data_IF_117715062189
#
_entry.id   IF_117715062189
#
_cell.length_a   1.000
_cell.length_b   1.000
_cell.length_c   1.000
_cell.angle_alpha   90.00
_cell.angle_beta   90.00
_cell.angle_gamma   90.00
#
_symmetry.space_group_name_H-M   'P 1'
#
loop_
_entity.id
_entity.type
_entity.pdbx_description
1 polymer ?
#
# COMPACT_ATOMS: atom_id res chain seq x y z
N UNK A 1 -9.85 -18.65 -11.38
CA UNK A 1 -10.10 -17.08 -11.44
C UNK A 1 -9.41 -16.55 -11.38
N UNK A 2 -9.19 -15.05 -12.03
CA UNK A 2 -8.33 -14.18 -11.83
C UNK A 2 -9.30 -13.24 -10.49
N UNK A 3 -8.65 -12.38 -9.70
CA UNK A 3 -8.53 -11.85 -8.28
C UNK A 3 -8.01 -10.33 -8.10
N UNK A 4 -8.75 -9.10 -7.94
CA UNK A 4 -7.96 -8.32 -6.99
C UNK A 4 -8.31 -8.31 -5.55
N UNK A 5 -7.12 -8.11 -4.57
CA UNK A 5 -7.31 -7.99 -3.43
C UNK A 5 -7.36 -6.19 -3.57
N UNK A 6 -8.56 -6.07 -3.13
CA UNK A 6 -8.82 -4.15 -2.69
C UNK A 6 -8.54 -3.76 -1.67
N UNK A 7 -7.63 -4.18 -0.59
CA UNK A 7 -7.36 -3.77 0.45
C UNK A 7 -6.54 -4.77 1.32
N UNK A 8 -5.20 -4.61 0.44
CA UNK A 8 -3.69 -5.28 1.36
C UNK A 8 -3.07 -4.07 1.93
N UNK A 9 -3.07 -4.29 3.22
CA UNK A 9 -2.43 -3.20 4.59
C UNK A 9 -1.05 -4.11 4.92
N UNK A 10 -0.42 -3.54 3.32
CA UNK A 10 0.99 -4.84 3.88
C UNK A 10 1.92 -3.72 4.29
N UNK A 11 1.71 -2.82 4.72
CA UNK A 11 2.39 -1.94 5.63
C UNK A 11 2.46 -2.10 7.10
N UNK A 12 1.47 -2.90 7.21
CA UNK A 12 1.30 -3.47 9.11
C UNK A 12 2.40 -4.03 8.98
N UNK A 13 3.06 -4.25 10.35
CA UNK A 13 4.25 -5.07 10.97
C UNK A 13 4.29 -6.21 10.76
N UNK A 14 3.24 -6.74 10.82
CA UNK A 14 2.84 -8.43 10.13
C UNK A 14 3.54 -8.64 9.18
N UNK A 15 3.20 -8.29 8.06
CA UNK A 15 4.49 -8.81 6.74
C UNK A 15 5.68 -8.05 6.77
N UNK A 16 6.53 -7.34 7.65
CA UNK A 16 8.00 -7.28 7.83
C UNK A 16 8.93 -8.36 7.46
N UNK A 17 7.94 -9.60 8.05
CA UNK A 17 9.35 -11.01 7.83
C UNK A 17 9.00 -11.58 6.38
N UNK A 18 8.22 -11.60 6.13
CA UNK A 18 7.63 -11.99 4.72
C UNK A 18 6.97 -11.79 3.76
N UNK A 19 6.72 -10.81 3.30
CA UNK A 19 6.26 -9.57 2.29
C UNK A 19 6.46 -10.00 1.12
N UNK A 20 7.62 -10.36 0.97
CA UNK A 20 8.11 -10.33 -0.31
C UNK A 20 7.66 -12.31 -0.84
N UNK A 21 7.43 -13.36 0.04
CA UNK A 21 6.77 -14.31 -0.33
C UNK A 21 5.05 -14.27 -0.12
N UNK A 22 4.79 -13.21 0.44
CA UNK A 22 2.96 -13.36 1.13
C UNK A 22 3.06 -12.84 -1.00
N UNK A 23 3.55 -11.99 -1.11
CA UNK A 23 3.25 -11.07 -2.69
C UNK A 23 3.51 -12.52 -3.97
N UNK A 24 4.28 -12.93 -3.74
CA UNK A 24 4.39 -14.21 -4.62
C UNK A 24 3.86 -15.35 -4.30
N UNK A 25 2.99 -15.51 -3.25
CA UNK A 25 2.03 -16.98 -3.03
C UNK A 25 0.81 -16.06 -3.08
N UNK A 26 0.36 -15.08 -3.49
CA UNK A 26 -0.70 -14.16 -4.29
C UNK A 26 -0.62 -14.40 -5.41
N UNK A 27 0.20 -14.06 -6.06
CA UNK A 27 0.75 -13.93 -7.44
C UNK A 27 0.24 -15.12 -7.82
N UNK A 28 1.15 -16.53 -7.31
CA UNK A 28 1.33 -18.13 -7.67
C UNK A 28 -0.44 -18.57 -7.74
N UNK A 29 -1.58 -17.66 -6.68
CA UNK A 29 -2.88 -18.14 -6.56
C UNK A 29 -3.88 -17.22 -7.39
N UNK A 30 -3.31 -16.86 -8.64
CA UNK A 30 -4.36 -15.56 -9.28
C UNK A 30 -4.47 -14.65 -8.61
N UNK A 31 -4.40 -13.84 -7.78
CA UNK A 31 -4.80 -13.00 -7.43
C UNK A 31 -3.39 -11.67 -7.20
N UNK A 32 -4.03 -11.59 -9.02
CA UNK A 32 -3.04 -10.63 -9.84
C UNK A 32 -3.42 -9.14 -9.66
N UNK A 33 -3.82 -9.05 -8.67
CA UNK A 33 -3.67 -7.06 -8.51
C UNK A 33 -4.07 -7.13 -7.14
N UNK A 34 -2.95 -6.20 -6.37
CA UNK A 34 -3.04 -5.62 -5.13
C UNK A 34 -3.43 -4.43 -4.62
N UNK A 35 -4.34 -3.96 -4.46
CA UNK A 35 -4.02 -2.27 -3.85
C UNK A 35 -4.07 -2.52 -2.63
N UNK A 36 -3.13 -1.56 -2.58
CA UNK A 36 -2.30 -0.83 -0.78
C UNK A 36 -3.13 0.47 -0.64
N UNK A 37 -3.99 0.65 0.43
CA UNK A 37 -4.29 1.65 0.97
C UNK A 37 -3.05 1.98 1.84
N UNK A 38 -2.62 3.29 1.68
CA UNK A 38 -1.93 4.41 2.82
C UNK A 38 -2.30 4.26 3.94
N UNK A 39 -2.75 4.20 5.01
CA UNK A 39 -3.38 4.90 6.35
C UNK A 39 -2.35 5.95 6.97
N UNK A 40 -1.42 5.96 6.52
CA UNK A 40 -0.72 7.14 6.84
C UNK A 40 0.30 7.90 6.05
N UNK A 41 0.61 9.53 6.66
CA UNK A 41 1.58 10.23 5.49
C UNK A 41 3.26 9.60 5.86
N UNK A 42 3.43 8.62 6.61
CA UNK A 42 4.77 8.01 6.73
C UNK A 42 4.56 6.34 5.86
N UNK A 43 3.80 5.88 5.46
CA UNK A 43 3.40 5.02 4.59
C UNK A 43 3.72 4.72 3.02
N UNK A 44 3.43 6.11 3.03
CA UNK A 44 3.14 6.28 1.49
C UNK A 44 4.26 6.22 0.62
N UNK A 45 5.74 6.02 1.09
CA UNK A 45 7.35 6.39 0.60
C UNK A 45 7.27 4.46 -0.74
N UNK A 46 7.14 3.81 0.48
CA UNK A 46 7.20 2.19 0.68
C UNK A 46 6.08 1.79 0.11
N UNK A 47 4.85 2.51 -0.06
CA UNK A 47 3.64 1.66 -1.06
C UNK A 47 3.68 2.34 -2.36
N UNK A 48 4.40 3.00 -2.87
CA UNK A 48 5.27 3.71 -4.16
C UNK A 48 6.35 3.01 -4.58
N UNK A 49 6.96 3.00 -3.96
CA UNK A 49 8.78 2.11 -3.96
C UNK A 49 7.78 0.40 -4.68
N UNK A 50 6.94 -0.01 -3.81
CA UNK A 50 6.52 -1.47 -4.12
C UNK A 50 5.60 -1.19 -5.30
N UNK A 51 5.10 -0.13 -5.57
CA UNK A 51 4.26 -0.23 -7.09
C UNK A 51 5.59 0.45 -8.20
N UNK A 52 6.19 0.99 -8.24
CA UNK A 52 7.59 1.08 -9.11
C UNK A 52 8.25 -0.31 -9.35
N UNK A 53 8.39 -1.40 -8.53
CA UNK A 53 9.03 -2.02 -8.33
C UNK A 53 7.99 -3.30 -9.16
N UNK A 54 6.77 -3.49 -9.25
CA UNK A 54 5.86 -4.27 -9.37
C UNK A 54 4.54 -3.87 -10.34
N UNK A 55 4.70 -2.54 -11.26
CA UNK A 55 3.57 -1.78 -11.88
C UNK A 55 2.53 -2.65 -12.35
N UNK A 56 2.71 -3.57 -12.81
CA UNK A 56 1.47 -4.62 -13.23
C UNK A 56 0.55 -5.46 -11.78
N UNK A 57 1.00 -5.38 -10.88
CA UNK A 57 0.62 -6.02 -9.97
C UNK A 57 -0.16 -5.30 -8.34
N UNK A 58 0.75 -4.12 -8.51
CA UNK A 58 0.69 -3.32 -7.21
C UNK A 58 0.09 -1.70 -7.48
N UNK A 59 -0.92 -1.54 -6.39
CA UNK A 59 -1.76 -0.31 -6.92
C UNK A 59 -1.89 0.57 -5.57
N UNK A 60 -1.40 1.76 -5.65
CA UNK A 60 -1.39 2.26 -4.25
C UNK A 60 -2.96 3.43 -4.01
N UNK A 61 -3.34 3.38 -2.87
CA UNK A 61 -4.15 4.20 -2.64
C UNK A 61 -4.20 5.48 -1.49
N UNK A 62 -3.88 6.59 -1.80
CA UNK A 62 -3.00 7.66 -1.24
C UNK A 62 -4.36 8.21 -0.46
N UNK A 63 -3.83 8.50 1.44
CA UNK A 63 -4.79 8.74 1.81
C UNK A 63 -4.46 9.27 3.56
N UNK A 64 -5.14 9.39 4.51
CA UNK A 64 -4.91 9.12 6.07
C UNK A 64 -6.51 8.58 6.50
N UNK A 65 -6.23 7.48 7.24
CA UNK A 65 -7.36 7.21 7.90
C UNK A 65 -7.85 7.83 8.68
N UNK A 66 -9.09 8.10 9.21
CA UNK A 66 -9.66 8.73 10.35
C UNK A 66 -8.99 8.90 11.39
N UNK A 67 -8.50 7.49 11.78
CA UNK A 67 -7.88 7.01 13.04
C UNK A 67 -6.45 7.86 13.33
N UNK A 68 -6.03 8.19 12.24
CA UNK A 68 -4.63 9.06 12.16
C UNK A 68 -5.18 10.09 12.28
N UNK A 69 -5.83 10.85 12.23
CA UNK A 69 -6.33 12.51 11.28
C UNK A 69 -5.98 13.93 12.49
N UNK A 70 -5.62 12.99 13.73
CA UNK A 70 -4.56 13.85 14.84
C UNK A 70 -3.11 14.13 14.27
N UNK A 71 -2.47 13.07 13.66
CA UNK A 71 -1.27 12.97 12.76
C UNK A 71 -1.27 14.44 12.12
N UNK A 72 -2.00 14.71 11.40
CA UNK A 72 -2.51 15.82 10.55
C UNK A 72 -1.55 17.02 10.63
N UNK A 73 -0.85 17.68 9.93
CA UNK A 73 0.41 18.65 10.01
C UNK A 73 0.03 19.72 8.93
N UNK A 74 0.18 21.11 9.19
CA UNK A 74 0.19 21.76 8.14
C UNK A 74 0.44 21.74 6.63
N UNK A 75 1.64 20.42 6.62
CA UNK A 75 2.20 20.81 5.00
C UNK A 75 1.48 18.77 4.28
N UNK A 76 1.28 18.01 5.37
CA UNK A 76 0.88 17.10 4.98
C UNK A 76 -0.06 16.83 3.67
N UNK A 77 -1.24 17.78 3.61
CA UNK A 77 -2.11 17.90 2.74
C UNK A 77 -1.45 18.04 0.93
N UNK A 78 0.06 19.24 1.57
CA UNK A 78 0.87 19.19 0.23
C UNK A 78 1.12 17.94 -0.03
N UNK A 79 2.02 17.48 0.67
CA UNK A 79 2.90 16.18 0.43
C UNK A 79 2.26 15.00 -0.08
N UNK A 80 0.83 15.36 0.56
CA UNK A 80 -0.37 14.12 -0.09
C UNK A 80 -0.41 14.41 -1.57
N UNK A 81 -0.54 15.66 -2.13
CA UNK A 81 -0.73 16.14 -3.46
C UNK A 81 0.49 15.94 -4.45
N UNK A 82 1.65 15.63 -4.08
CA UNK A 82 3.20 15.80 -4.78
C UNK A 82 2.68 13.97 -5.27
N UNK A 83 2.34 13.39 -5.62
CA UNK A 83 1.92 11.61 -5.60
C UNK A 83 0.63 11.97 -6.69
#
# INVERSE_FOLDING_TARGET
MLLADSCFNFTHESFKKDLDSVISDSLSSNIKYLFCPASREIEIEDILETCEKMPENVFAGIGIHPHHSSELKPNTYKNLKQH
#
